data_IF_165714643882
#
_entry.id   IF_165714643882
#
_cell.length_a   1.000
_cell.length_b   1.000
_cell.length_c   1.000
_cell.angle_alpha   90.00
_cell.angle_beta   90.00
_cell.angle_gamma   90.00
#
_symmetry.space_group_name_H-M   'P 1'
#
loop_
_entity.id
_entity.type
_entity.pdbx_description
1 polymer ?
#
# COMPACT_ATOMS: atom_id res chain seq x y z
N UNK A 1 9.86 -14.33 10.22
CA UNK A 1 10.38 -13.42 11.23
C UNK A 1 10.44 -12.09 10.75
N UNK A 2 9.77 -10.79 10.45
CA UNK A 2 9.83 -9.88 10.04
C UNK A 2 10.17 -8.52 10.72
N UNK A 3 10.88 -7.60 10.17
CA UNK A 3 11.02 -6.50 10.34
C UNK A 3 10.31 -5.46 9.79
N UNK A 4 9.56 -5.84 8.52
CA UNK A 4 9.21 -5.09 7.30
C UNK A 4 8.27 -4.21 7.93
N UNK A 5 8.22 -3.09 7.21
CA UNK A 5 6.77 -1.91 7.28
C UNK A 5 5.94 -2.59 6.54
N UNK A 6 4.55 -2.11 6.59
CA UNK A 6 3.54 -1.85 6.18
C UNK A 6 2.94 -0.77 5.75
N UNK A 7 2.37 -0.82 4.34
CA UNK A 7 2.26 0.16 3.69
C UNK A 7 0.72 0.52 3.19
N UNK A 8 -0.01 1.75 3.08
CA UNK A 8 -1.24 1.15 2.52
C UNK A 8 -1.81 2.75 1.99
N UNK A 9 -2.30 2.97 0.95
CA UNK A 9 -2.86 3.68 0.14
C UNK A 9 -4.49 3.27 -0.23
N UNK A 10 -5.31 4.19 0.14
CA UNK A 10 -6.69 4.18 -0.22
C UNK A 10 -6.81 5.04 -1.24
N UNK A 11 -7.19 4.57 -2.62
CA UNK A 11 -8.28 5.30 -3.62
C UNK A 11 -9.40 5.65 -3.81
N UNK A 12 -10.34 6.03 -4.33
CA UNK A 12 -11.48 6.21 -4.73
C UNK A 12 -11.35 5.94 -6.76
N UNK A 13 -12.14 4.38 -6.82
CA UNK A 13 -11.70 3.94 -7.74
C UNK A 13 -10.11 2.89 -7.92
N UNK A 14 -10.43 2.84 -9.20
CA UNK A 14 -9.63 1.65 -9.45
C UNK A 14 -8.03 2.83 -10.63
N UNK A 15 -8.58 3.56 -11.25
CA UNK A 15 -7.70 4.05 -12.42
C UNK A 15 -6.56 4.73 -11.04
N UNK A 16 -6.68 5.51 -9.80
CA UNK A 16 -5.41 5.72 -9.42
C UNK A 16 -4.77 4.70 -8.40
N UNK A 17 -5.95 3.81 -8.41
CA UNK A 17 -5.33 2.53 -7.58
C UNK A 17 -3.93 2.32 -8.22
N UNK A 18 -4.53 1.91 -9.41
CA UNK A 18 -3.78 0.90 -10.21
C UNK A 18 -2.24 1.97 -10.52
N UNK A 19 -2.90 2.90 -11.03
CA UNK A 19 -1.35 4.27 -10.85
C UNK A 19 -0.34 4.11 -9.50
N UNK A 20 -1.20 4.16 -8.40
CA UNK A 20 -0.97 4.08 -7.35
C UNK A 20 0.46 2.80 -6.98
N UNK A 21 -0.30 1.38 -7.59
CA UNK A 21 0.77 0.74 -7.62
C UNK A 21 1.74 0.32 -8.07
N UNK A 22 1.49 0.86 -9.69
CA UNK A 22 2.43 0.67 -10.64
C UNK A 22 3.87 2.05 -9.83
N UNK A 23 3.62 3.38 -9.19
CA UNK A 23 4.56 4.18 -9.09
C UNK A 23 5.09 3.52 -7.67
N UNK A 24 4.49 3.00 -6.76
CA UNK A 24 5.22 2.57 -5.71
C UNK A 24 6.17 1.63 -6.25
N UNK A 25 5.76 0.64 -6.62
CA UNK A 25 6.85 -0.73 -7.43
C UNK A 25 8.13 -0.23 -7.88
N UNK A 26 7.89 0.81 -8.45
CA UNK A 26 8.79 1.33 -9.05
C UNK A 26 9.84 2.24 -8.59
N UNK A 27 9.01 3.01 -8.02
CA UNK A 27 9.84 4.00 -6.68
C UNK A 27 10.75 3.31 -5.40
N UNK A 28 10.60 2.31 -5.02
CA UNK A 28 11.27 1.36 -4.12
C UNK A 28 10.71 0.03 -4.45
N UNK A 29 11.74 -0.66 -3.84
CA UNK A 29 11.99 -1.85 -3.46
C UNK A 29 10.59 -2.85 -2.32
N UNK A 30 9.56 -2.60 -2.87
CA UNK A 30 8.68 -3.36 -2.10
C UNK A 30 7.90 -4.10 -2.77
N UNK A 31 6.74 -4.87 -2.11
CA UNK A 31 6.11 -6.11 -2.56
C UNK A 31 4.42 -5.72 -2.06
N UNK A 32 3.91 -5.45 -3.51
CA UNK A 32 2.58 -5.42 -2.97
C UNK A 32 1.68 -6.78 -2.36
N UNK A 33 1.03 -6.61 -1.29
CA UNK A 33 0.71 -7.67 -0.19
C UNK A 33 -0.61 -7.73 -0.85
N UNK A 34 -1.20 -6.78 -1.29
CA UNK A 34 -3.16 -7.00 -1.57
C UNK A 34 -3.95 -5.58 -1.83
N UNK A 35 -4.69 -6.07 -2.83
CA UNK A 35 -5.04 -4.96 -3.74
C UNK A 35 -6.41 -5.03 -3.73
N UNK A 36 -7.41 -4.30 -2.63
CA UNK A 36 -8.87 -4.61 -2.61
C UNK A 36 -9.53 -3.59 -2.75
N UNK A 37 -11.07 -4.10 -3.16
CA UNK A 37 -12.32 -2.96 -3.25
C UNK A 37 -12.83 -2.91 -1.94
N UNK A 38 -12.89 -2.01 -1.31
CA UNK A 38 -13.43 -2.45 0.45
C UNK A 38 -14.63 -1.54 0.33
N UNK A 39 -15.77 -1.15 -1.02
CA UNK A 39 -17.51 -0.79 -0.80
C UNK A 39 -16.81 0.51 -0.98
N UNK A 40 -18.00 1.43 -1.57
CA UNK A 40 -18.35 2.26 -2.05
C UNK A 40 -17.44 2.88 -2.87
N UNK A 41 -16.86 1.91 -3.70
CA UNK A 41 -15.59 2.42 -4.87
C UNK A 41 -14.33 2.90 -4.20
N UNK A 42 -14.11 2.36 -3.52
CA UNK A 42 -12.95 2.43 -2.63
C UNK A 42 -12.36 1.56 -2.59
N UNK A 43 -10.57 2.05 -2.75
CA UNK A 43 -9.75 0.38 -3.43
C UNK A 43 -8.92 0.46 -2.50
N UNK A 44 -8.07 -0.19 -2.05
CA UNK A 44 -7.35 -0.25 -1.04
C UNK A 44 -5.96 -0.64 -1.54
N UNK A 45 -4.74 -0.38 -1.42
CA UNK A 45 -3.42 -1.39 -2.18
C UNK A 45 -2.69 -1.26 -0.94
N UNK A 46 -1.53 -2.55 -0.39
CA UNK A 46 -1.31 -2.40 0.58
C UNK A 46 0.30 -3.11 0.12
N UNK A 47 1.22 -3.00 0.62
CA UNK A 47 2.37 -2.87 0.48
C UNK A 47 3.35 -3.21 1.55
N UNK A 48 4.61 -3.94 1.27
CA UNK A 48 5.70 -4.12 2.54
C UNK A 48 7.21 -4.05 1.70
N UNK A 49 7.96 -3.97 2.93
CA UNK A 49 8.74 -3.72 2.34
C UNK A 49 9.99 -3.24 3.62
N UNK A 50 11.08 -2.80 3.36
CA UNK A 50 11.91 -1.92 4.69
C UNK A 50 11.38 -0.44 4.63
N UNK A 51 11.09 0.34 5.69
CA UNK A 51 10.52 0.86 6.56
C UNK A 51 10.89 2.38 5.74
N UNK A 52 12.09 2.41 5.16
CA UNK A 52 12.49 3.66 4.22
C UNK A 52 12.26 3.37 3.19
N UNK A 53 11.90 2.21 2.19
CA UNK A 53 11.24 2.13 1.08
C UNK A 53 9.75 2.08 1.23
N UNK A 54 9.08 1.41 2.17
CA UNK A 54 7.63 2.00 1.98
C UNK A 54 7.09 3.14 2.65
N UNK A 55 8.09 4.48 2.80
CA UNK A 55 7.94 5.51 2.64
C UNK A 55 8.13 6.35 1.76
N UNK A 56 8.97 5.93 0.88
CA UNK A 56 9.30 6.33 -0.45
C UNK A 56 8.31 5.58 -1.61
N UNK A 57 7.87 4.60 -1.18
CA UNK A 57 7.09 3.93 -2.39
C UNK A 57 5.82 4.49 -2.24
N UNK A 58 5.34 4.77 -0.98
CA UNK A 58 3.68 5.60 0.10
C UNK A 58 3.86 7.21 -0.65
N UNK A 59 4.84 7.69 -0.88
CA UNK A 59 4.76 8.77 -1.40
C UNK A 59 4.60 9.48 -2.77
N UNK A 60 5.26 8.59 -3.37
CA UNK A 60 5.53 8.82 -4.85
C UNK A 60 3.91 7.51 -5.13
N UNK A 61 3.68 6.70 -4.49
CA UNK A 61 2.00 6.40 -5.21
C UNK A 61 1.08 7.28 -5.28
N UNK A 62 1.06 7.92 -3.78
CA UNK A 62 0.33 9.43 -3.39
C UNK A 62 0.06 9.87 -4.35
N UNK A 63 1.30 10.93 -4.51
CA UNK A 63 1.82 11.63 -5.61
C UNK A 63 0.93 11.26 -6.99
N UNK A 64 1.38 10.14 -7.46
CA UNK A 64 1.12 10.12 -9.12
C UNK A 64 -0.62 9.64 -9.05
N UNK A 65 -1.12 8.59 -7.99
CA UNK A 65 -2.38 8.84 -7.87
C UNK A 65 -3.54 10.26 -7.91
N UNK A 66 -2.67 11.30 -6.79
CA UNK A 66 -3.46 12.52 -7.12
C UNK A 66 -3.67 13.29 -8.30
N UNK A 67 -2.81 12.54 -9.23
CA UNK A 67 -3.12 13.35 -10.75
C UNK A 67 -3.80 12.80 -11.22
N UNK A 68 -4.15 11.45 -10.92
CA UNK A 68 -5.48 11.29 -11.90
C UNK A 68 -6.70 10.61 -11.16
N UNK A 69 -6.86 10.69 -10.03
CA UNK A 69 -7.86 10.62 -8.68
C UNK A 69 -7.94 11.14 -7.63
N UNK A 70 -8.41 10.45 -6.68
CA UNK A 70 -8.71 10.30 -5.42
C UNK A 70 -7.56 10.15 -4.59
N UNK A 71 -7.06 9.98 -3.62
CA UNK A 71 -6.51 9.55 -2.47
C UNK A 71 -7.18 9.95 -1.42
N UNK A 72 -7.62 9.01 -1.02
CA UNK A 72 -8.51 8.36 -0.06
C UNK A 72 -7.57 8.63 1.48
N UNK A 73 -6.71 7.94 1.82
CA UNK A 73 -6.29 7.75 3.01
C UNK A 73 -5.00 7.20 2.82
N UNK A 74 -3.56 7.45 3.53
CA UNK A 74 -2.38 6.71 3.28
C UNK A 74 -1.97 6.39 4.69
N UNK A 75 -1.47 5.27 5.23
CA UNK A 75 -0.99 4.82 6.69
C UNK A 75 0.54 4.09 6.20
N UNK A 76 1.36 4.63 7.60
CA UNK A 76 2.61 3.43 6.66
C UNK A 76 3.18 3.46 8.61
N UNK A 77 2.92 1.84 8.46
CA UNK A 77 3.51 0.73 9.68
C UNK A 77 4.41 0.60 10.00
N UNK A 78 5.12 1.68 10.63
CA UNK A 78 6.97 1.39 10.47
C UNK A 78 7.44 -0.02 10.49
N UNK A 79 7.17 -0.60 11.96
CA UNK A 79 7.41 -1.58 12.30
C UNK A 79 5.89 -2.10 12.81
N UNK A 80 5.32 -3.25 12.09
CA UNK A 80 4.16 -3.76 13.04
C UNK A 80 4.06 -4.73 14.02
N UNK A 81 3.74 -5.31 14.85
CA UNK A 81 3.37 -6.37 15.66
C UNK A 81 3.75 -7.71 14.85
N UNK A 82 4.07 -8.47 15.59
CA UNK A 82 4.32 -9.76 14.81
C UNK A 82 2.78 -10.79 14.62
N UNK A 83 1.79 -10.09 15.90
CA UNK A 83 0.56 -10.57 15.38
C UNK A 83 -0.16 -9.75 14.40
N UNK A 84 0.31 -8.40 14.24
CA UNK A 84 -0.27 -7.65 12.59
C UNK A 84 0.49 -7.89 11.36
N UNK A 85 1.20 -8.44 11.51
CA UNK A 85 2.27 -9.19 10.04
C UNK A 85 1.84 -10.87 9.70
N UNK A 86 1.22 -10.84 11.06
CA UNK A 86 0.80 -12.41 10.81
C UNK A 86 -0.49 -12.56 9.87
N UNK A 87 -1.15 -11.61 10.64
CA UNK A 87 -2.67 -11.33 10.09
C UNK A 87 -2.75 -11.16 8.86
N UNK A 88 -1.86 -10.14 8.59
CA UNK A 88 -1.71 -9.67 7.35
C UNK A 88 -1.45 -10.60 5.76
N UNK A 89 0.31 -11.31 6.32
CA UNK A 89 0.36 -12.69 5.44
C UNK A 89 -0.88 -13.56 5.10
N UNK A 90 -1.80 -13.50 6.06
CA UNK A 90 -2.71 -14.92 6.70
C UNK A 90 -3.77 -14.06 5.79
N UNK A 91 -4.25 -12.97 5.57
CA UNK A 91 -4.76 -12.13 4.69
C UNK A 91 -4.99 -12.08 3.53
N UNK A 92 -3.60 -12.04 2.78
CA UNK A 92 -3.17 -11.82 1.87
C UNK A 92 -2.85 -13.21 0.92
N UNK A 93 -2.67 -14.17 1.59
CA UNK A 93 -2.48 -15.67 1.51
C UNK A 93 -3.82 -16.32 0.82
N UNK A 94 -5.07 -15.45 1.43
CA UNK A 94 -6.18 -16.39 0.98
C UNK A 94 -7.43 -15.24 -0.21
#
# INVERSE_FOLDING_TARGET
>A
MTNQAIGMIETRGYVPALTCADAMVKAANVSIVSRNEVGGGLVSVVIKGDVGAVKAATEAGSDAANQVGEVVAVHVIPRPHGDLNDHFATASSQ
#
